data_IF_582386405221
#
_entry.id   IF_582386405221
#
_cell.length_a   1.000
_cell.length_b   1.000
_cell.length_c   1.000
_cell.angle_alpha   90.00
_cell.angle_beta   90.00
_cell.angle_gamma   90.00
#
_symmetry.space_group_name_H-M   'P 1'
#
loop_
_entity.id
_entity.type
_entity.pdbx_description
1 polymer ?
#
# COMPACT_ATOMS: atom_id res chain seq x y z
N UNK A 1 17.67 -0.15 -15.75
CA UNK A 1 16.18 -0.18 -15.77
C UNK A 1 14.90 1.12 -15.18
N UNK A 2 14.25 0.92 -16.24
CA UNK A 2 13.07 2.36 -16.21
C UNK A 2 12.50 1.79 -15.31
N UNK A 3 12.50 2.00 -14.06
CA UNK A 3 11.46 1.80 -12.86
C UNK A 3 9.84 2.81 -12.85
N UNK A 4 9.06 2.21 -12.43
CA UNK A 4 7.58 3.18 -12.31
C UNK A 4 7.56 3.12 -10.80
N UNK A 5 6.94 4.16 -10.29
CA UNK A 5 5.98 4.21 -8.61
C UNK A 5 4.16 4.50 -9.19
N UNK A 6 3.56 3.83 -9.22
CA UNK A 6 1.98 3.62 -9.41
C UNK A 6 1.07 3.57 -8.19
N UNK A 7 0.68 4.63 -8.25
CA UNK A 7 -0.80 4.81 -7.13
C UNK A 7 -2.19 5.32 -7.73
N UNK A 8 -3.25 5.42 -7.23
CA UNK A 8 -4.23 5.81 -7.90
C UNK A 8 -5.46 5.82 -6.91
N UNK A 9 -6.37 6.52 -7.10
CA UNK A 9 -7.49 7.25 -6.04
C UNK A 9 -8.47 7.09 -7.51
N UNK A 10 -10.00 7.51 -6.33
CA UNK A 10 -10.88 7.43 -6.79
C UNK A 10 -11.41 9.18 -5.82
N UNK A 11 -12.39 10.11 -5.88
CA UNK A 11 -12.60 11.26 -5.54
C UNK A 11 -12.77 11.25 -3.88
N UNK A 12 -13.03 10.05 -3.68
CA UNK A 12 -13.08 9.98 -2.07
C UNK A 12 -11.26 9.33 -1.36
N UNK A 13 -10.50 9.37 -1.93
CA UNK A 13 -9.25 8.64 -2.00
C UNK A 13 -8.40 10.08 -2.19
N UNK A 14 -9.13 10.71 -2.79
CA UNK A 14 -7.63 11.96 -3.48
C UNK A 14 -6.82 12.84 -2.22
N UNK A 15 -7.40 13.63 -1.01
CA UNK A 15 -6.96 14.00 -0.74
C UNK A 15 -5.35 12.97 0.26
N UNK A 16 -6.11 11.64 0.19
CA UNK A 16 -4.75 10.62 0.61
C UNK A 16 -3.19 10.85 -0.20
N UNK A 17 -4.29 10.02 -1.43
CA UNK A 17 -3.34 10.05 -2.64
C UNK A 17 -2.05 11.31 -2.92
N UNK A 18 -2.95 12.73 -2.75
CA UNK A 18 -2.62 13.73 -3.21
C UNK A 18 -1.10 14.01 -1.94
N UNK A 19 -1.50 13.61 -0.35
CA UNK A 19 -0.26 13.71 0.68
C UNK A 19 0.87 12.47 0.49
N UNK A 20 0.04 11.62 -0.26
CA UNK A 20 1.19 10.52 -0.84
C UNK A 20 2.32 11.27 -2.07
N UNK A 21 1.38 11.36 -2.74
CA UNK A 21 2.53 11.83 -4.23
C UNK A 21 3.48 13.62 -3.29
N UNK A 22 2.89 14.52 -2.34
CA UNK A 22 3.92 15.34 -1.40
C UNK A 22 4.78 14.72 -0.92
N UNK A 23 4.97 13.13 -0.13
CA UNK A 23 5.96 13.00 0.16
C UNK A 23 6.67 11.85 -0.46
N UNK A 24 6.18 11.34 -1.32
CA UNK A 24 7.38 11.14 -3.06
C UNK A 24 7.79 12.05 -3.34
N UNK A 25 7.49 13.37 -3.72
CA UNK A 25 8.34 14.29 -4.63
C UNK A 25 9.27 15.20 -3.00
N UNK A 26 9.22 14.81 -1.61
CA UNK A 26 10.20 15.11 -0.55
C UNK A 26 11.23 14.23 -0.60
N UNK A 27 10.79 12.73 -0.23
CA UNK A 27 11.28 11.98 -0.11
C UNK A 27 12.47 11.30 -1.35
N UNK A 28 11.72 11.27 -2.90
CA UNK A 28 12.46 10.51 -4.00
C UNK A 28 13.02 11.89 -4.76
N UNK A 29 13.37 12.93 -4.30
CA UNK A 29 13.70 13.60 -5.19
C UNK A 29 15.12 13.37 -6.26
N UNK A 30 15.85 12.23 -5.94
CA UNK A 30 16.87 11.14 -6.24
C UNK A 30 16.31 9.95 -6.53
N UNK A 31 15.10 9.36 -7.13
CA UNK A 31 14.81 8.07 -7.33
C UNK A 31 14.68 8.33 -8.75
N UNK A 32 14.97 7.64 -9.43
CA UNK A 32 15.12 7.45 -10.77
C UNK A 32 13.87 6.90 -11.37
N UNK A 33 12.64 6.37 -10.22
CA UNK A 33 11.12 6.33 -10.96
C UNK A 33 10.11 7.29 -11.53
N UNK A 34 9.81 6.63 -12.56
CA UNK A 34 8.49 7.64 -12.84
C UNK A 34 7.56 7.34 -11.82
N UNK A 35 6.70 8.42 -11.65
CA UNK A 35 5.31 8.37 -11.12
C UNK A 35 3.85 8.45 -11.85
N UNK A 36 3.30 7.54 -11.88
CA UNK A 36 2.25 6.77 -12.72
C UNK A 36 1.06 7.33 -11.57
N UNK A 37 -0.34 7.35 -11.99
CA UNK A 37 -1.96 7.44 -11.58
C UNK A 37 -2.53 6.65 -12.14
N UNK A 38 -3.26 5.74 -11.47
CA UNK A 38 -4.46 5.18 -12.41
C UNK A 38 -5.61 5.91 -11.46
N UNK A 39 -6.27 6.82 -12.57
CA UNK A 39 -7.66 7.83 -12.19
C UNK A 39 -9.36 6.35 -12.07
N UNK A 40 -9.45 6.47 -10.81
CA UNK A 40 -10.59 5.82 -10.40
C UNK A 40 -11.67 6.02 -10.12
N UNK A 41 -11.66 7.79 -11.11
CA UNK A 41 -12.92 9.00 -10.36
C UNK A 41 -13.06 9.97 -9.65
N UNK A 42 -11.80 10.82 -10.68
CA UNK A 42 -11.22 11.90 -9.94
C UNK A 42 -12.44 13.03 -10.71
N UNK A 43 -12.53 13.98 -9.72
CA UNK A 43 -13.09 14.97 -10.31
C UNK A 43 -12.14 15.85 -11.56
N UNK A 44 -12.67 16.72 -12.40
CA UNK A 44 -11.67 17.32 -13.47
C UNK A 44 -10.65 18.24 -12.48
N UNK A 45 -11.47 19.19 -11.60
CA UNK A 45 -10.42 19.84 -11.06
C UNK A 45 -9.18 19.10 -10.27
N UNK A 46 -9.21 17.73 -9.65
CA UNK A 46 -8.29 16.86 -9.04
C UNK A 46 -7.70 16.09 -10.09
N UNK A 47 -8.21 16.06 -11.10
CA UNK A 47 -7.15 15.37 -12.27
C UNK A 47 -5.94 16.55 -12.52
N UNK A 48 -6.65 17.78 -12.80
CA UNK A 48 -5.70 18.61 -13.23
C UNK A 48 -4.48 18.54 -12.50
N UNK A 49 -5.02 18.70 -10.74
CA UNK A 49 -4.00 18.87 -9.66
C UNK A 49 -3.21 17.77 -9.80
N UNK A 50 -3.22 16.25 -10.11
CA UNK A 50 -2.47 15.17 -10.17
C UNK A 50 -1.74 15.33 -11.19
N UNK A 51 -2.22 15.89 -12.65
CA UNK A 51 -1.60 15.85 -13.79
C UNK A 51 -0.24 17.05 -13.61
N UNK A 52 -0.17 17.47 -12.43
CA UNK A 52 0.77 19.12 -12.79
C UNK A 52 1.53 18.28 -11.84
N UNK A 53 1.73 16.76 -11.03
CA UNK A 53 2.50 16.23 -10.08
C UNK A 53 3.10 15.12 -10.66
N UNK A 54 2.30 14.21 -11.98
CA UNK A 54 2.88 12.89 -12.14
C UNK A 54 3.61 13.36 -13.57
N UNK A 55 4.13 11.63 -14.23
CA UNK A 55 4.32 11.92 -15.39
C UNK A 55 3.64 11.18 -16.15
N UNK A 56 2.44 10.47 -15.94
CA UNK A 56 1.07 10.14 -16.36
C UNK A 56 0.18 9.89 -15.46
N UNK A 57 -1.31 9.90 -16.38
CA UNK A 57 -2.26 9.76 -15.41
C UNK A 57 -3.16 8.87 -16.73
N UNK A 58 -3.75 7.22 -16.45
CA UNK A 58 -4.76 6.63 -16.87
C UNK A 58 -5.64 6.56 -16.36
N UNK A 59 -7.62 6.32 -16.83
CA UNK A 59 -8.69 6.10 -16.49
C UNK A 59 -8.42 4.37 -16.70
N UNK A 60 -8.12 3.76 -15.55
CA UNK A 60 -8.35 2.08 -16.12
C UNK A 60 -10.48 1.64 -16.11
N UNK A 61 -10.35 0.92 -17.17
CA UNK A 61 -10.84 -0.01 -17.35
C UNK A 61 -11.70 -1.71 -16.75
N UNK A 62 -12.60 -2.41 -16.61
CA UNK A 62 -12.64 -3.04 -15.87
C UNK A 62 -12.27 -3.99 -17.34
N UNK A 63 -11.44 -5.40 -17.05
CA UNK A 63 -10.74 -5.89 -17.92
C UNK A 63 -11.65 -7.36 -18.16
N UNK A 64 -12.45 -7.59 -17.24
CA UNK A 64 -13.44 -8.71 -17.57
C UNK A 64 -14.59 -8.30 -16.94
N UNK A 65 -15.94 -9.33 -17.66
CA UNK A 65 -17.05 -8.86 -16.97
C UNK A 65 -17.37 -9.18 -15.18
N UNK A 66 -17.26 -8.31 -15.07
CA UNK A 66 -18.09 -8.27 -13.52
C UNK A 66 -19.76 -8.10 -13.36
N UNK A 67 -19.91 -9.16 -12.21
CA UNK A 67 -21.59 -8.57 -11.98
C UNK A 67 -21.91 -7.09 -11.45
N UNK A 68 -22.94 -5.95 -12.59
CA UNK A 68 -23.36 -4.98 -12.56
C UNK A 68 -23.12 -4.16 -11.37
N UNK A 69 -23.75 -4.75 -10.22
CA UNK A 69 -23.80 -4.33 -8.74
C UNK A 69 -21.90 -4.22 -8.25
N UNK A 70 -21.06 -5.08 -8.82
CA UNK A 70 -19.56 -4.91 -8.30
C UNK A 70 -19.45 -3.70 -8.95
N UNK A 71 -20.07 -3.20 -10.39
CA UNK A 71 -19.26 -2.32 -11.25
C UNK A 71 -18.88 -0.68 -10.47
N UNK A 72 -18.13 -0.74 -9.59
CA UNK A 72 -18.27 0.53 -8.84
C UNK A 72 -17.13 1.08 -9.28
N UNK A 73 -16.97 2.43 -8.95
CA UNK A 73 -15.55 3.21 -8.82
C UNK A 73 -14.17 2.90 -7.82
N UNK A 74 -14.88 2.49 -6.59
CA UNK A 74 -13.83 2.44 -5.60
C UNK A 74 -13.18 0.91 -5.86
N UNK A 75 -14.36 0.05 -6.37
CA UNK A 75 -13.67 -1.56 -6.96
C UNK A 75 -12.93 -1.70 -7.86
N UNK A 76 -12.73 -0.55 -9.07
CA UNK A 76 -11.97 -0.78 -10.02
C UNK A 76 -10.41 -0.39 -9.15
N UNK A 77 -10.35 -0.02 -8.58
CA UNK A 77 -8.93 0.15 -7.75
C UNK A 77 -8.36 -1.44 -7.51
N UNK A 78 -9.16 -2.46 -6.99
CA UNK A 78 -8.92 -3.66 -6.83
C UNK A 78 -8.62 -4.73 -8.38
N UNK A 79 -9.15 -4.12 -8.71
CA UNK A 79 -9.27 -4.97 -10.41
C UNK A 79 -8.12 -4.23 -11.38
N UNK A 80 -7.75 -3.39 -10.83
CA UNK A 80 -6.65 -2.64 -11.90
C UNK A 80 -5.45 -2.93 -11.26
N UNK A 81 -5.08 -3.20 -10.10
CA UNK A 81 -3.96 -3.64 -9.78
C UNK A 81 -2.91 -4.77 -10.75
N UNK A 82 -3.70 -5.77 -10.85
CA UNK A 82 -2.96 -6.52 -11.87
C UNK A 82 -2.76 -6.37 -13.10
N UNK A 83 -3.23 -5.09 -14.07
CA UNK A 83 -3.01 -4.84 -15.14
C UNK A 83 -2.27 -3.41 -15.42
N UNK A 84 -1.18 -3.45 -14.23
CA UNK A 84 -0.61 -2.14 -14.47
C UNK A 84 0.13 -2.12 -15.28
N UNK A 85 0.72 -3.25 -15.96
CA UNK A 85 2.07 -3.21 -16.96
C UNK A 85 1.05 -3.03 -18.33
N UNK A 86 0.21 -3.38 -18.44
CA UNK A 86 -0.99 -2.99 -19.63
C UNK A 86 -1.71 -1.95 -19.79
N UNK A 87 -1.61 -1.21 -18.61
CA UNK A 87 -1.97 0.72 -18.85
C UNK A 87 -0.94 1.59 -18.65
N UNK A 88 0.23 1.17 -18.16
CA UNK A 88 1.86 1.79 -18.58
C UNK A 88 2.98 0.99 -19.03
N UNK A 89 2.62 0.21 -20.41
CA UNK A 89 3.72 -0.35 -20.64
C UNK A 89 4.89 0.03 -20.64
N UNK A 90 6.21 -0.09 -20.55
CA UNK A 90 7.55 0.27 -21.10
C UNK A 90 8.13 0.49 -20.34
N UNK A 91 7.86 -0.03 -18.96
CA UNK A 91 8.69 0.04 -18.04
C UNK A 91 9.30 -1.30 -17.00
N UNK A 92 10.28 -1.40 -16.86
CA UNK A 92 11.12 -2.75 -16.44
C UNK A 92 10.42 -3.14 -15.12
N UNK A 93 10.43 -2.17 -13.97
CA UNK A 93 9.63 -2.69 -12.91
C UNK A 93 8.59 -1.58 -12.69
N UNK A 94 7.40 -1.96 -11.81
CA UNK A 94 6.70 -1.13 -11.14
C UNK A 94 6.53 -1.30 -9.59
N UNK A 95 6.39 -0.59 -8.90
CA UNK A 95 6.28 -0.62 -7.35
C UNK A 95 4.70 0.41 -7.26
N UNK A 96 3.76 -0.59 -7.07
CA UNK A 96 2.31 0.10 -6.06
C UNK A 96 2.84 0.61 -4.94
N UNK A 97 2.17 1.74 -4.40
CA UNK A 97 1.97 2.42 -3.23
C UNK A 97 0.11 2.40 -3.34
N UNK A 98 -0.29 1.88 -2.06
CA UNK A 98 -1.95 2.78 -1.90
C UNK A 98 -2.19 3.85 -1.61
N UNK A 99 -3.11 4.61 -1.90
CA UNK A 99 -3.10 6.13 -1.72
C UNK A 99 -3.35 6.48 -0.21
N UNK A 100 -2.98 5.36 0.77
CA UNK A 100 -3.27 5.61 1.81
C UNK A 100 -2.02 5.79 2.56
N UNK A 101 -1.06 5.55 1.97
CA UNK A 101 0.62 5.50 2.01
C UNK A 101 1.47 6.58 1.98
N UNK A 102 2.34 6.86 3.80
CA UNK A 102 3.16 8.33 3.42
C UNK A 102 4.41 7.55 3.75
N UNK A 103 5.20 8.12 3.17
CA UNK A 103 6.48 7.68 3.01
C UNK A 103 7.65 9.07 3.86
N UNK A 104 8.61 8.56 4.57
CA UNK A 104 9.41 8.90 5.31
C UNK A 104 10.65 8.93 4.84
N UNK A 105 11.28 8.11 3.98
CA UNK A 105 12.39 8.49 3.57
C UNK A 105 12.96 7.62 1.56
N UNK A 106 13.72 8.27 1.12
CA UNK A 106 13.21 7.49 -0.06
C UNK A 106 14.18 6.46 -0.67
N UNK A 107 14.78 5.84 0.77
CA UNK A 107 15.65 4.30 0.06
C UNK A 107 14.13 3.34 0.03
N UNK A 108 13.08 3.96 0.36
CA UNK A 108 12.07 2.50 0.18
C UNK A 108 12.20 2.16 -1.01
N UNK A 109 12.33 2.72 -2.12
CA UNK A 109 11.99 2.67 -3.45
C UNK A 109 12.98 1.69 -3.95
N UNK A 110 14.55 2.00 -3.51
CA UNK A 110 15.77 0.90 -3.79
C UNK A 110 15.54 -0.40 -3.19
N UNK A 111 14.93 -0.52 -2.15
CA UNK A 111 14.81 -1.49 -1.29
C UNK A 111 13.63 -2.58 -2.12
N UNK A 112 13.02 -1.81 -2.25
CA UNK A 112 12.02 -2.50 -3.32
C UNK A 112 12.18 -3.24 -4.69
N UNK A 113 12.97 -2.23 -5.52
CA UNK A 113 13.55 -2.96 -6.45
C UNK A 113 14.57 -3.82 -6.71
N UNK A 114 15.47 -2.94 -5.67
CA UNK A 114 16.50 -4.40 -4.92
C UNK A 114 15.80 -6.22 -4.80
N UNK A 115 14.77 -5.99 -4.23
CA UNK A 115 13.49 -7.16 -3.36
C UNK A 115 13.20 -8.09 -5.17
N UNK A 116 12.75 -6.86 -5.95
CA UNK A 116 12.26 -7.51 -7.60
C UNK A 116 13.11 -7.74 -8.39
N UNK A 117 14.60 -7.48 -8.05
CA UNK A 117 15.04 -7.75 -9.29
C UNK A 117 15.19 -8.97 -10.00
N UNK A 118 15.21 -10.26 -9.18
CA UNK A 118 15.23 -11.57 -9.59
C UNK A 118 13.92 -12.05 -9.97
N UNK A 119 12.72 -11.42 -10.47
CA UNK A 119 11.31 -11.82 -10.89
C UNK A 119 10.83 -12.36 -9.78
N UNK A 120 11.45 -11.82 -8.22
CA UNK A 120 10.19 -12.49 -7.41
C UNK A 120 9.53 -11.29 -7.32
N UNK A 121 7.62 -11.37 -6.08
CA UNK A 121 7.01 -10.35 -5.96
C UNK A 121 7.75 -9.58 -4.89
N UNK A 122 8.52 -8.84 -4.93
CA UNK A 122 8.87 -7.70 -3.82
C UNK A 122 7.35 -7.26 -3.15
N UNK A 123 7.09 -7.57 -1.19
CA UNK A 123 6.33 -7.66 -0.67
C UNK A 123 6.79 -7.71 0.64
N UNK A 124 6.09 -7.39 1.75
CA UNK A 124 5.82 -6.68 2.92
C UNK A 124 5.17 -7.74 3.92
N UNK A 125 4.95 -8.96 4.59
CA UNK A 125 4.32 -9.81 5.49
C UNK A 125 3.62 -8.75 6.76
N UNK A 126 2.58 -8.98 6.72
CA UNK A 126 1.46 -8.87 8.06
C UNK A 126 2.36 -9.39 9.25
N UNK A 127 3.29 -9.48 9.32
CA UNK A 127 3.86 -10.17 10.81
C UNK A 127 4.98 -8.72 11.26
N UNK A 128 4.45 -8.52 12.49
CA UNK A 128 5.80 -7.70 13.24
C UNK A 128 5.01 -8.03 14.95
N UNK A 129 6.14 -8.25 15.82
CA UNK A 129 6.01 -8.24 17.23
C UNK A 129 5.28 -7.18 17.93
N UNK A 130 5.06 -6.14 17.60
CA UNK A 130 4.22 -5.14 17.70
C UNK A 130 2.86 -5.58 17.36
N UNK A 131 2.40 -5.73 16.49
CA UNK A 131 1.10 -5.70 15.62
C UNK A 131 -0.06 -6.74 16.53
N UNK A 132 -1.28 -6.24 16.65
CA UNK A 132 -1.84 -6.95 17.48
C UNK A 132 -2.83 -7.50 16.36
N UNK A 133 -3.66 -8.76 16.54
CA UNK A 133 -4.44 -9.60 16.39
C UNK A 133 -5.97 -8.87 16.22
N UNK A 134 -6.49 -8.38 15.49
CA UNK A 134 -7.71 -8.35 15.64
C UNK A 134 -8.93 -9.53 14.93
N UNK A 135 -9.87 -9.72 15.57
CA UNK A 135 -10.18 -10.88 15.79
C UNK A 135 -11.17 -10.81 14.11
N UNK A 136 -12.21 -9.77 14.20
CA UNK A 136 -12.84 -9.54 12.87
C UNK A 136 -11.94 -9.32 11.94
N UNK A 137 -10.72 -9.05 11.48
CA UNK A 137 -9.86 -9.06 10.24
C UNK A 137 -9.35 -10.29 10.03
N UNK A 138 -9.03 -10.66 11.24
CA UNK A 138 -8.52 -12.79 11.25
C UNK A 138 -9.96 -13.36 10.29
N UNK A 139 -10.92 -13.34 11.00
CA UNK A 139 -12.10 -13.99 10.46
C UNK A 139 -12.67 -13.28 8.98
N UNK A 140 -12.52 -12.28 8.61
CA UNK A 140 -12.94 -11.56 7.43
C UNK A 140 -11.54 -12.40 6.55
N UNK A 141 -10.51 -12.41 6.73
CA UNK A 141 -9.19 -13.15 5.68
C UNK A 141 -9.87 -14.72 5.27
N UNK A 142 -9.71 -15.48 7.04
CA UNK A 142 -9.90 -16.70 6.50
C UNK A 142 -11.25 -16.97 5.71
N UNK A 143 -12.50 -16.69 6.58
CA UNK A 143 -14.10 -16.66 5.29
C UNK A 143 -13.65 -16.66 3.87
N UNK A 144 -12.91 -15.32 3.46
CA UNK A 144 -12.43 -15.52 2.09
C UNK A 144 -12.13 -16.23 1.51
N UNK A 145 -10.64 -16.60 2.15
CA UNK A 145 -9.31 -17.66 1.65
C UNK A 145 -10.36 -19.01 1.16
N UNK A 146 -11.26 -19.42 2.43
CA UNK A 146 -12.18 -20.62 2.15
C UNK A 146 -12.87 -20.75 0.93
N UNK A 147 -13.88 -19.03 0.41
CA UNK A 147 -15.07 -18.44 -0.33
C UNK A 147 -14.54 -18.76 -1.77
N UNK A 148 -13.05 -18.25 -1.52
CA UNK A 148 -12.62 -17.72 -2.93
C UNK A 148 -11.74 -19.17 -3.69
N UNK A 149 -11.37 -19.57 -2.88
CA UNK A 149 -10.48 -21.28 -3.42
C UNK A 149 -10.91 -22.24 -2.41
N UNK A 150 -12.12 -22.59 -1.85
CA UNK A 150 -12.68 -24.01 -1.44
C UNK A 150 -11.32 -24.14 -0.58
N UNK A 151 -12.00 -25.71 0.29
CA UNK A 151 -11.30 -25.85 1.77
C UNK A 151 -9.87 -26.20 1.29
N UNK A 152 -9.18 -26.78 0.13
CA UNK A 152 -7.93 -26.77 0.39
C UNK A 152 -6.76 -25.79 -0.22
N UNK A 153 -8.08 -25.05 -0.99
CA UNK A 153 -6.58 -23.72 -0.86
C UNK A 153 -7.12 -22.27 -0.14
N UNK A 154 -8.39 -22.32 0.70
CA UNK A 154 -8.53 -21.77 2.09
C UNK A 154 -7.52 -22.29 3.01
N UNK A 155 -7.55 -23.51 2.93
CA UNK A 155 -6.39 -23.77 3.95
C UNK A 155 -5.20 -23.55 3.78
N UNK A 156 -5.00 -23.36 2.14
CA UNK A 156 -3.28 -23.16 2.32
C UNK A 156 -2.81 -21.83 2.08
N UNK A 157 -3.76 -21.31 1.85
CA UNK A 157 -3.98 -19.10 2.12
C UNK A 157 -3.48 -19.23 3.89
N UNK A 158 -4.74 -19.64 4.21
CA UNK A 158 -4.40 -19.85 5.61
C UNK A 158 -2.50 -20.06 6.65
N UNK A 159 -2.23 -21.11 5.97
CA UNK A 159 -1.04 -21.69 6.69
C UNK A 159 -0.11 -20.80 5.57
N UNK A 160 -0.30 -20.37 4.76
CA UNK A 160 0.56 -19.26 4.49
C UNK A 160 1.04 -18.06 5.07
N UNK A 161 2.38 -17.21 4.26
CA UNK A 161 2.25 -15.84 5.08
C UNK A 161 1.56 -15.16 4.55
N UNK A 162 0.94 -14.26 5.48
CA UNK A 162 0.53 -13.23 5.15
C UNK A 162 1.14 -11.91 4.50
N UNK A 163 0.26 -11.19 3.77
CA UNK A 163 0.85 -10.40 3.06
C UNK A 163 0.16 -9.36 2.81
N UNK A 164 0.66 -8.05 2.74
CA UNK A 164 -0.26 -6.95 2.26
C UNK A 164 0.21 -5.93 1.20
N UNK A 165 -1.12 -6.11 0.13
CA UNK A 165 -0.61 -5.38 -0.63
C UNK A 165 -1.01 -4.19 -1.12
N UNK A 166 -0.74 -3.28 0.10
CA UNK A 166 -0.77 -1.83 -0.14
C UNK A 166 0.73 -1.26 -0.85
N UNK A 167 1.55 -1.73 -0.58
CA UNK A 167 2.69 -1.67 -1.08
C UNK A 167 3.68 -3.19 -1.40
N UNK A 168 4.23 -3.10 -3.20
CA UNK A 168 4.78 -4.30 -3.61
C UNK A 168 5.80 -3.99 -4.87
N UNK A 169 6.43 -4.36 -5.40
CA UNK A 169 7.34 -4.39 -6.51
C UNK A 169 7.57 -5.49 -7.42
N UNK A 170 6.98 -5.29 -8.66
CA UNK A 170 7.05 -6.74 -9.69
C UNK A 170 7.57 -6.29 -10.85
N UNK A 171 8.57 -6.91 -11.75
CA UNK A 171 9.08 -7.18 -13.25
C UNK A 171 7.36 -6.88 -13.91
N UNK A 172 8.06 -6.39 -14.66
CA UNK A 172 6.92 -6.52 -16.09
C UNK A 172 6.58 -7.86 -16.40
N UNK A 173 8.02 -8.34 -16.61
CA UNK A 173 7.65 -9.54 -17.34
C UNK A 173 7.33 -10.73 -16.76
N UNK A 174 7.38 -10.54 -14.93
CA UNK A 174 6.51 -11.56 -14.11
C UNK A 174 5.61 -12.24 -14.45
N UNK A 175 5.49 -13.59 -14.41
CA UNK A 175 4.19 -14.64 -14.26
C UNK A 175 3.07 -14.52 -13.47
N UNK A 176 3.46 -13.65 -12.39
CA UNK A 176 2.28 -13.50 -11.14
C UNK A 176 1.49 -12.15 -11.65
N UNK A 177 1.90 -11.27 -12.92
CA UNK A 177 0.49 -10.44 -13.39
C UNK A 177 -0.32 -11.43 -13.56
N UNK A 178 0.18 -12.19 -14.92
CA UNK A 178 -1.22 -12.96 -15.52
C UNK A 178 -1.76 -13.98 -14.05
N UNK A 179 -0.76 -14.79 -13.56
CA UNK A 179 -1.42 -15.43 -12.69
C UNK A 179 -2.75 -14.66 -11.55
N UNK A 180 -2.12 -13.46 -10.96
CA UNK A 180 -3.06 -12.61 -10.44
C UNK A 180 -4.02 -12.13 -11.26
N UNK A 181 -4.21 -11.70 -12.41
CA UNK A 181 -5.21 -11.58 -13.12
C UNK A 181 -6.29 -13.25 -13.01
N UNK A 182 -6.06 -14.12 -13.20
CA UNK A 182 -6.87 -14.50 -13.49
C UNK A 182 -7.21 -15.49 -11.88
N UNK A 183 -6.56 -15.64 -10.97
CA UNK A 183 -6.78 -15.24 -9.44
C UNK A 183 -7.97 -14.66 -9.18
N UNK A 184 -7.70 -13.28 -9.33
CA UNK A 184 -8.99 -12.42 -8.93
C UNK A 184 -10.16 -12.53 -9.58
N UNK A 185 -10.13 -12.50 -10.59
CA UNK A 185 -11.37 -13.14 -11.86
C UNK A 185 -11.78 -14.27 -11.20
N UNK A 186 -11.17 -15.71 -10.46
CA UNK A 186 -11.68 -16.48 -10.11
C UNK A 186 -12.59 -16.02 -8.69
N UNK A 187 -11.47 -15.63 -7.71
CA UNK A 187 -12.21 -15.10 -6.91
C UNK A 187 -13.31 -13.85 -6.40
N UNK A 188 -13.48 -13.02 -7.32
CA UNK A 188 -14.55 -12.06 -7.50
C UNK A 188 -15.60 -12.85 -7.74
N UNK A 189 -15.72 -14.10 -8.80
CA UNK A 189 -16.77 -14.54 -9.67
C UNK A 189 -17.30 -15.49 -8.41
N UNK A 190 -16.08 -16.64 -7.61
CA UNK A 190 -16.85 -17.11 -6.69
C UNK A 190 -17.41 -16.45 -4.99
N UNK A 191 -16.73 -15.45 -4.63
CA UNK A 191 -17.05 -15.06 -3.52
C UNK A 191 -18.04 -13.63 -3.88
N UNK A 192 -18.56 -13.00 -5.20
CA UNK A 192 -19.64 -12.22 -5.13
C UNK A 192 -19.12 -11.00 -5.07
N UNK A 193 -17.74 -10.45 -4.77
CA UNK A 193 -16.89 -9.05 -4.31
C UNK A 193 -15.90 -8.66 -4.96
N UNK A 194 -15.84 -7.67 -4.88
CA UNK A 194 -14.87 -7.16 -5.62
C UNK A 194 -13.08 -6.72 -4.69
N UNK A 195 -13.25 -6.40 -3.36
CA UNK A 195 -12.27 -6.55 -2.36
C UNK A 195 -11.23 -7.71 -1.59
N UNK A 196 -10.64 -8.83 -2.82
CA UNK A 196 -9.97 -9.62 -2.68
C UNK A 196 -8.77 -9.88 -3.58
N UNK A 197 -8.48 -8.49 -4.05
CA UNK A 197 -7.16 -8.78 -5.05
C UNK A 197 -5.73 -9.11 -4.34
N UNK A 198 -5.56 -8.91 -2.80
CA UNK A 198 -4.70 -9.16 -1.92
C UNK A 198 -4.79 -11.09 -1.39
N UNK A 199 -6.16 -11.82 -1.67
CA UNK A 199 -6.61 -12.52 -1.41
C UNK A 199 -5.78 -13.71 -3.07
N UNK A 200 -6.25 -12.76 -3.98
CA UNK A 200 -5.75 -13.03 -5.61
C UNK A 200 -3.99 -13.29 -5.58
N UNK A 201 -3.44 -12.32 -5.00
CA UNK A 201 -1.93 -12.50 -4.77
C UNK A 201 -1.70 -13.23 -3.99
N UNK A 202 -2.12 -13.38 -2.89
CA UNK A 202 -1.62 -14.26 -2.09
C UNK A 202 -1.61 -15.68 -2.97
N UNK A 203 -2.92 -16.30 -3.38
CA UNK A 203 -3.13 -17.78 -4.10
C UNK A 203 -2.11 -17.82 -5.19
N UNK A 204 -1.17 -16.63 -6.11
CA UNK A 204 -0.03 -16.85 -6.77
C UNK A 204 1.11 -17.47 -6.37
N UNK A 205 1.11 -17.23 -4.62
CA UNK A 205 2.43 -17.35 -3.90
C UNK A 205 1.88 -18.82 -3.23
N UNK A 206 0.72 -18.95 -2.49
CA UNK A 206 0.30 -20.59 -2.20
C UNK A 206 -0.06 -21.54 -2.70
N UNK A 207 -0.29 -21.32 -4.18
CA UNK A 207 -1.11 -21.89 -4.91
C UNK A 207 -0.56 -22.38 -6.41
N UNK A 208 -0.11 -21.27 -6.35
CA UNK A 208 1.04 -21.29 -8.17
C UNK A 208 2.32 -21.39 -7.88
N UNK A 209 2.58 -21.72 -6.68
CA UNK A 209 4.02 -21.08 -6.13
C UNK A 209 4.99 -20.50 -6.85
N UNK A 210 4.91 -19.07 -6.98
CA UNK A 210 5.41 -18.03 -7.46
C UNK A 210 6.30 -17.41 -6.66
N UNK A 211 7.37 -17.17 -6.73
CA UNK A 211 8.53 -16.89 -5.66
C UNK A 211 7.76 -15.44 -5.54
N UNK A 212 8.45 -15.03 -3.71
CA UNK A 212 8.19 -13.80 -3.31
C UNK A 212 9.85 -13.46 -2.71
N UNK A 213 9.83 -12.14 -2.50
CA UNK A 213 11.04 -11.35 -1.66
C UNK A 213 10.30 -10.49 -0.75
N UNK A 214 10.42 -11.16 0.92
CA UNK A 214 10.11 -10.37 1.80
C UNK A 214 11.03 -9.14 1.89
N UNK A 215 10.02 -8.36 2.66
CA UNK A 215 10.92 -7.16 2.94
C UNK A 215 10.27 -7.05 4.11
N UNK A 216 10.80 -6.19 5.26
CA UNK A 216 10.67 -6.04 6.85
C UNK A 216 9.64 -5.29 6.87
N UNK A 217 8.51 -5.21 8.11
CA UNK A 217 7.05 -4.02 8.23
C UNK A 217 7.32 -2.96 8.40
N UNK A 218 9.37 -2.37 8.11
CA UNK A 218 9.17 -1.07 8.26
C UNK A 218 8.79 -0.19 6.60
N UNK A 219 8.80 -1.02 6.00
CA UNK A 219 8.38 -1.28 4.28
C UNK A 219 6.83 -1.16 4.53
N UNK A 220 6.48 -1.48 5.07
CA UNK A 220 4.70 -1.21 5.02
C UNK A 220 3.91 -0.88 6.15
N UNK A 221 4.07 -0.44 7.03
CA UNK A 221 3.87 -0.40 8.39
C UNK A 221 2.12 -0.01 8.53
N UNK A 222 1.86 -1.06 9.01
CA UNK A 222 -0.05 -1.27 9.07
C UNK A 222 -0.12 -0.29 10.45
N UNK A 223 -0.37 1.27 10.68
CA UNK A 223 -0.71 1.45 11.62
C UNK A 223 -1.77 1.29 12.65
N UNK A 224 -3.10 1.02 12.13
CA UNK A 224 -4.23 0.18 12.23
C UNK A 224 -3.93 -0.43 13.05
N UNK A 225 -2.91 -1.50 13.06
CA UNK A 225 -2.20 -2.91 13.96
C UNK A 225 -1.05 -2.54 14.73
N UNK A 226 -0.44 -1.11 15.04
CA UNK A 226 0.13 -0.94 16.02
C UNK A 226 0.49 0.72 15.40
N UNK A 227 0.07 1.39 16.37
CA UNK A 227 0.72 2.73 16.59
C UNK A 227 2.26 3.20 16.15
N UNK A 228 2.83 3.59 15.22
CA UNK A 228 4.29 4.07 15.65
C UNK A 228 4.69 5.18 16.86
N UNK A 229 5.94 4.89 16.94
CA UNK A 229 6.61 6.34 18.11
C UNK A 229 7.11 7.05 17.32
N UNK A 230 7.09 8.77 17.68
CA UNK A 230 8.13 9.49 17.26
C UNK A 230 9.09 9.53 17.95
N UNK A 231 10.81 9.47 17.22
CA UNK A 231 11.52 9.70 17.57
C UNK A 231 12.08 11.63 17.09
N UNK A 232 12.03 12.13 18.14
CA UNK A 232 12.23 13.72 18.26
C UNK A 232 13.47 14.11 17.55
N UNK A 233 14.40 13.12 18.02
CA UNK A 233 15.87 13.43 17.46
C UNK A 233 15.95 13.27 15.53
N UNK A 234 15.63 11.94 15.60
CA UNK A 234 15.18 11.77 13.85
C UNK A 234 14.06 12.66 13.42
N UNK A 235 13.10 13.23 13.85
CA UNK A 235 11.76 13.40 13.47
C UNK A 235 11.36 12.72 12.58
N UNK A 236 11.07 11.49 12.86
CA UNK A 236 10.32 10.17 11.90
C UNK A 236 10.00 9.50 12.63
N UNK A 237 8.75 8.79 12.27
CA UNK A 237 7.67 7.97 12.71
C UNK A 237 8.96 6.43 13.17
N UNK A 238 9.10 5.58 14.32
CA UNK A 238 9.15 4.67 14.42
C UNK A 238 8.60 3.25 15.14
N UNK A 239 9.20 2.17 14.62
CA UNK A 239 8.75 0.58 15.40
C UNK A 239 8.53 1.00 16.99
N UNK A 240 7.44 0.65 17.53
CA UNK A 240 7.10 1.16 19.00
C UNK A 240 7.57 0.37 19.93
N UNK A 241 8.98 -0.91 19.05
CA UNK A 241 9.60 -1.53 19.96
C UNK A 241 11.34 -1.17 19.87
N UNK A 242 12.30 -1.52 20.60
CA UNK A 242 13.73 -1.71 20.49
C UNK A 242 14.09 -2.48 19.78
N UNK A 243 14.83 -2.06 18.91
CA UNK A 243 15.37 -0.77 18.77
C UNK A 243 15.18 0.42 18.69
N UNK A 244 13.69 0.28 18.05
CA UNK A 244 12.94 1.88 17.55
C UNK A 244 13.36 2.07 15.86
N UNK A 245 13.08 1.45 15.24
CA UNK A 245 13.74 1.32 13.79
C UNK A 245 13.08 2.17 13.37
N UNK A 246 13.43 3.27 12.31
CA UNK A 246 12.29 4.38 11.94
C UNK A 246 12.13 3.29 10.30
N UNK A 247 10.85 3.94 10.05
CA UNK A 247 9.82 3.35 9.73
C UNK A 247 9.74 4.23 8.51
N UNK A 248 10.51 3.45 7.25
CA UNK A 248 9.99 3.94 5.79
C UNK A 248 8.58 4.45 5.60
N UNK A 249 7.88 3.16 5.34
CA UNK A 249 6.44 3.81 4.46
C UNK A 249 5.62 3.08 5.66
N UNK A 250 4.63 4.81 6.41
CA UNK A 250 3.23 4.41 6.96
C UNK A 250 2.39 4.20 5.76
N UNK A 251 1.65 2.92 6.59
CA UNK A 251 0.29 2.78 5.52
C UNK A 251 -0.97 2.78 7.08
N UNK A 252 -1.65 3.93 6.24
CA UNK A 252 -2.81 4.13 7.30
C UNK A 252 -4.44 3.27 6.72
N UNK A 253 -3.58 1.96 6.86
CA UNK A 253 -4.89 1.08 6.57
C UNK A 253 -5.70 0.86 7.71
N UNK A 254 -7.27 0.90 7.08
CA UNK A 254 -8.34 1.39 8.08
C UNK A 254 -9.28 2.06 8.02
N UNK A 255 -10.20 2.45 9.24
CA UNK A 255 -10.85 2.87 9.27
C UNK A 255 -10.75 4.27 9.78
N UNK A 256 -9.83 4.67 10.51
CA UNK A 256 -9.17 6.45 10.42
C UNK A 256 -8.01 6.70 9.94
N UNK A 257 -8.31 7.57 8.60
CA UNK A 257 -7.01 7.62 8.07
C UNK A 257 -6.92 9.17 8.26
N UNK A 258 -7.00 10.52 8.87
CA UNK A 258 -7.23 11.64 8.62
C UNK A 258 -7.25 12.13 10.12
N UNK A 259 -6.68 13.13 10.97
CA UNK A 259 -6.90 13.29 12.00
C UNK A 259 -5.55 13.43 13.25
N UNK A 260 -5.59 14.56 13.72
CA UNK A 260 -4.64 13.90 14.96
C UNK A 260 -4.81 12.90 15.77
N UNK A 261 -3.57 12.45 16.42
CA UNK A 261 -3.26 11.01 16.75
C UNK A 261 -1.99 11.25 18.19
N UNK A 262 -2.32 10.63 19.36
CA UNK A 262 -2.15 11.10 20.48
C UNK A 262 -0.69 10.21 20.65
N UNK A 263 0.31 10.42 19.96
CA UNK A 263 1.56 9.83 19.38
C UNK A 263 2.56 9.83 20.24
N UNK A 264 2.72 8.51 21.15
CA UNK A 264 4.00 8.53 22.43
C UNK A 264 5.76 8.70 21.74
N UNK A 265 6.01 9.67 22.33
CA UNK A 265 7.66 9.84 21.75
C UNK A 265 8.94 8.91 22.63
N UNK A 266 9.79 9.15 21.71
CA UNK A 266 11.12 8.46 22.12
C UNK A 266 11.50 8.93 23.80
N UNK A 267 11.74 10.82 23.76
CA UNK A 267 11.48 11.18 24.51
C UNK A 267 10.87 11.55 26.08
N UNK A 268 9.76 10.46 26.00
CA UNK A 268 8.80 10.16 26.68
C UNK A 268 7.86 11.34 26.59
N UNK A 269 6.28 10.83 26.87
CA UNK A 269 5.10 11.75 26.85
C UNK A 269 4.67 11.26 25.53
N UNK A 270 3.57 12.51 25.06
CA UNK A 270 2.81 12.53 23.97
C UNK A 270 2.75 13.55 23.09
N UNK A 271 2.50 13.18 21.73
CA UNK A 271 2.20 14.71 20.89
C UNK A 271 1.13 14.27 19.83
N UNK A 272 0.11 15.45 19.55
CA UNK A 272 -0.89 15.43 19.25
C UNK A 272 -0.27 15.92 17.54
N UNK A 273 -0.34 14.51 16.68
CA UNK A 273 0.37 14.91 15.00
C UNK A 273 -0.57 13.92 14.35
N UNK A 274 -0.71 14.05 13.11
CA UNK A 274 -0.88 13.47 11.91
C UNK A 274 0.22 11.97 12.15
N UNK A 275 -0.47 11.40 11.31
CA UNK A 275 0.40 10.08 10.83
C UNK A 275 0.48 10.15 9.22
N UNK A 276 0.27 11.03 8.63
CA UNK A 276 0.55 11.35 6.92
C UNK A 276 1.77 12.35 7.59
N UNK A 277 3.17 12.37 6.97
CA UNK A 277 4.04 12.41 6.83
C UNK A 277 3.81 14.14 6.07
N UNK A 278 3.31 14.18 5.56
CA UNK A 278 3.18 15.54 4.11
C UNK A 278 2.50 16.72 5.24
N UNK A 279 1.92 16.45 6.80
CA UNK A 279 1.44 17.12 7.25
C UNK A 279 2.39 18.02 8.58
N UNK A 280 3.34 16.96 8.55
CA UNK A 280 3.88 17.29 10.07
C UNK A 280 4.51 18.34 9.74
N UNK A 281 5.08 18.98 8.13
CA UNK A 281 5.50 20.59 8.31
C UNK A 281 4.92 21.45 8.61
N UNK A 282 3.59 21.21 8.65
CA UNK A 282 2.75 22.20 8.63
C UNK A 282 1.93 22.45 10.17
N UNK A 283 2.41 21.75 11.32
CA UNK A 283 2.20 21.47 12.66
C UNK A 283 2.85 22.64 13.57
N UNK A 284 2.25 23.69 13.46
CA UNK A 284 2.69 25.13 14.42
C UNK A 284 3.58 24.41 15.63
N UNK A 285 4.54 24.57 15.26
CA UNK A 285 5.22 24.56 16.97
C UNK A 285 4.66 24.92 18.06
N UNK A 286 3.74 24.44 19.19
CA UNK A 286 3.16 25.13 20.17
C UNK A 286 4.29 26.04 20.85
N UNK A 287 4.49 27.54 21.26
CA UNK A 287 5.31 28.18 21.75
C UNK A 287 5.73 27.20 23.37
N UNK A 288 7.31 26.99 23.50
CA UNK A 288 7.30 26.19 24.84
C UNK A 288 6.29 27.20 25.75
N UNK A 289 5.42 26.56 26.39
CA UNK A 289 4.94 27.01 27.94
C UNK A 289 6.36 27.71 28.38
N UNK A 290 6.54 29.02 28.77
CA UNK A 290 7.68 29.45 29.79
C UNK A 290 7.07 29.36 31.18
N UNK A 291 7.84 28.21 31.52
CA UNK A 291 7.71 27.55 32.91
C UNK A 291 7.89 28.99 33.83
N UNK A 292 6.38 29.22 34.38
CA UNK A 292 6.15 29.90 35.52
C UNK A 292 6.70 29.25 36.87
#
# INVERSE_FOLDING_TARGET
MQAAIVTGADHGYFPLMHALLQTLHRTAADSACRLLVLDFGLTPDERATVEALVDAIVRPEWWFDVPEHLRLPRNLGYAARPMIPDYFPGYDVYLWLDADISVQDGQFASAFLCAADDGALAIVEEADPSYRTELYALKWRVGNAFRCFGPLGGLRLCLGRQINSGAFALRADAPHWKAWQWRYQEAVMRAGRANLDQHALMATLCLDGLPASYLGSTYNWICARSQPVWDDVRQSFCRPSPPFEPISVLHLAGRQKEGLYQIRTLAGGTKAMPLSYADIGEIPLEPEAASA
#
